data_IF_294668600771
#
_entry.id   IF_294668600771
#
_cell.length_a   1.000
_cell.length_b   1.000
_cell.length_c   1.000
_cell.angle_alpha   90.00
_cell.angle_beta   90.00
_cell.angle_gamma   90.00
#
_symmetry.space_group_name_H-M   'P 1'
#
loop_
_entity.id
_entity.type
_entity.pdbx_description
1 polymer ?
#
# COMPACT_ATOMS: atom_id res chain seq x y z
N UNK A 1 20.96 24.63 -35.62
CA UNK A 1 21.07 23.85 -34.38
C UNK A 1 21.15 24.57 -33.29
N UNK A 2 20.34 25.71 -33.15
CA UNK A 2 20.70 26.39 -31.82
C UNK A 2 19.29 27.51 -31.49
N UNK A 3 18.64 27.72 -32.60
CA UNK A 3 17.50 28.71 -32.10
C UNK A 3 16.45 27.84 -31.76
N UNK A 4 16.16 26.52 -31.74
CA UNK A 4 14.72 25.53 -31.27
C UNK A 4 15.13 25.37 -29.32
N UNK A 5 16.43 25.80 -28.79
CA UNK A 5 16.71 25.52 -27.29
C UNK A 5 16.45 27.01 -27.00
N UNK A 6 15.95 28.12 -27.73
CA UNK A 6 15.48 29.30 -27.05
C UNK A 6 14.61 29.51 -27.34
N UNK A 7 14.10 28.88 -28.31
CA UNK A 7 12.16 29.13 -28.40
C UNK A 7 11.34 27.84 -27.23
N UNK A 8 12.15 26.83 -26.29
CA UNK A 8 12.35 26.02 -25.39
C UNK A 8 11.72 26.93 -24.32
N UNK A 9 13.22 27.60 -24.05
CA UNK A 9 13.35 28.27 -22.89
C UNK A 9 12.43 29.50 -22.80
N UNK A 10 12.15 30.15 -23.66
CA UNK A 10 11.21 31.59 -23.19
C UNK A 10 9.99 31.05 -23.30
N UNK A 11 9.44 30.26 -23.90
CA UNK A 11 7.92 29.47 -23.92
C UNK A 11 7.94 28.88 -22.85
N UNK A 12 8.38 28.75 -21.70
CA UNK A 12 8.58 27.95 -20.51
C UNK A 12 8.51 28.84 -19.33
N UNK A 13 9.64 30.03 -19.62
CA UNK A 13 9.68 31.17 -18.62
C UNK A 13 8.34 32.01 -19.18
N UNK A 14 7.76 32.35 -20.22
CA UNK A 14 6.40 33.18 -20.18
C UNK A 14 5.30 32.31 -19.47
N UNK A 15 5.10 30.69 -19.49
CA UNK A 15 3.87 30.41 -18.80
C UNK A 15 3.68 30.88 -17.41
N UNK A 16 5.46 31.16 -16.64
CA UNK A 16 5.66 31.28 -15.12
C UNK A 16 5.71 32.10 -14.84
N UNK A 17 5.01 33.50 -15.46
CA UNK A 17 5.09 34.79 -14.39
C UNK A 17 3.71 35.61 -15.22
N UNK A 18 2.77 35.20 -14.69
CA UNK A 18 1.39 36.42 -14.30
C UNK A 18 1.66 37.32 -13.89
N UNK A 19 1.78 38.18 -13.75
CA UNK A 19 1.62 39.80 -12.86
C UNK A 19 0.89 39.44 -11.25
N UNK A 20 -0.58 38.80 -11.50
CA UNK A 20 -1.40 38.06 -10.81
C UNK A 20 -0.74 37.00 -10.12
N UNK A 21 0.35 36.23 -9.67
CA UNK A 21 1.15 35.18 -9.15
C UNK A 21 1.54 36.07 -7.56
N UNK A 22 0.83 36.23 -7.03
CA UNK A 22 0.95 36.40 -5.66
C UNK A 22 1.14 34.64 -5.62
N UNK A 23 1.95 34.66 -4.70
CA UNK A 23 2.89 33.77 -3.92
C UNK A 23 1.84 32.56 -3.70
N UNK A 24 2.04 31.46 -4.85
CA UNK A 24 1.60 29.99 -4.61
C UNK A 24 2.60 29.54 -3.78
N UNK A 25 2.20 29.40 -2.48
CA UNK A 25 3.02 28.97 -1.13
C UNK A 25 3.10 27.45 -1.97
N UNK A 26 3.74 27.08 -1.61
CA UNK A 26 3.76 25.08 -1.87
C UNK A 26 2.76 24.45 -0.98
N UNK A 27 1.57 24.31 -1.29
CA UNK A 27 0.75 23.92 -0.33
C UNK A 27 0.87 22.41 -0.56
N UNK A 28 1.14 21.99 0.31
CA UNK A 28 1.16 20.45 0.63
C UNK A 28 0.14 19.99 0.76
N UNK A 29 -0.27 19.14 0.34
CA UNK A 29 -1.47 18.28 -0.15
C UNK A 29 -1.70 17.85 1.59
N UNK A 30 -2.77 18.14 2.09
CA UNK A 30 -2.83 17.29 3.70
C UNK A 30 -3.26 16.02 3.33
N UNK A 31 -2.42 15.37 4.23
CA UNK A 31 -2.35 14.08 4.79
C UNK A 31 -2.82 13.53 5.83
N UNK A 32 -3.41 12.20 5.96
CA UNK A 32 -3.98 11.62 7.18
C UNK A 32 -2.55 11.23 7.86
N UNK A 33 -3.06 11.78 9.60
CA UNK A 33 -2.17 11.29 10.95
C UNK A 33 -1.94 10.04 10.61
N UNK A 34 -2.74 9.22 10.07
CA UNK A 34 -3.02 7.63 10.67
C UNK A 34 -2.17 6.88 9.54
N UNK A 35 -2.10 6.91 8.18
CA UNK A 35 -1.63 6.37 7.29
C UNK A 35 -1.03 7.25 6.38
N UNK A 36 -0.71 8.40 6.23
CA UNK A 36 -0.01 9.34 5.51
C UNK A 36 -0.71 9.35 4.11
N UNK A 37 -1.55 9.12 3.85
CA UNK A 37 -2.37 9.19 2.42
C UNK A 37 -2.67 10.60 2.65
N UNK A 38 -2.99 11.17 1.60
CA UNK A 38 -3.27 12.63 1.06
C UNK A 38 -5.14 12.18 1.37
N UNK A 39 -5.38 13.17 2.16
CA UNK A 39 -7.05 13.19 3.00
C UNK A 39 -8.28 12.57 1.77
N UNK A 40 -7.97 13.26 0.83
CA UNK A 40 -9.36 12.76 -0.18
C UNK A 40 -9.03 11.65 -0.67
N UNK A 41 -8.42 10.32 -0.59
CA UNK A 41 -7.69 9.31 -0.46
C UNK A 41 -8.04 8.44 0.51
N UNK A 42 -7.73 9.04 1.27
CA UNK A 42 -7.72 8.14 2.22
C UNK A 42 -8.81 7.28 3.16
N UNK A 43 -8.80 6.09 3.64
CA UNK A 43 -9.94 5.22 4.10
C UNK A 43 -10.13 5.13 5.36
N UNK A 44 -9.37 5.66 6.24
CA UNK A 44 -9.45 5.68 7.85
C UNK A 44 -10.58 5.72 8.37
N UNK A 45 -11.36 6.78 8.17
CA UNK A 45 -12.43 6.82 8.51
C UNK A 45 -13.84 6.25 8.27
N UNK A 46 -13.33 5.23 7.28
CA UNK A 46 -14.65 4.12 7.20
C UNK A 46 -13.95 2.95 7.86
N UNK A 47 -12.76 2.74 8.86
CA UNK A 47 -12.89 1.41 9.16
C UNK A 47 -12.52 2.00 10.80
N UNK A 48 -12.77 0.43 11.36
CA UNK A 48 -12.70 0.41 12.81
C UNK A 48 -12.10 1.21 13.49
N UNK A 49 -12.60 1.94 14.36
CA UNK A 49 -12.26 2.53 15.35
C UNK A 49 -10.76 1.84 15.89
N UNK A 50 -11.05 0.62 16.72
CA UNK A 50 -10.32 -0.41 17.36
C UNK A 50 -10.33 -1.69 16.03
N UNK A 51 -9.14 -1.89 16.03
CA UNK A 51 -8.59 -3.26 15.33
C UNK A 51 -9.59 -4.51 15.86
N UNK A 52 -10.10 -5.20 14.92
CA UNK A 52 -11.09 -6.53 15.18
C UNK A 52 -10.07 -7.71 15.63
N UNK A 53 -10.52 -8.35 16.51
CA UNK A 53 -9.93 -9.36 17.05
C UNK A 53 -10.67 -10.74 17.06
N UNK A 54 -10.31 -11.32 16.10
CA UNK A 54 -10.54 -12.86 15.35
C UNK A 54 -10.76 -13.59 16.47
N UNK A 55 -12.41 -14.37 16.54
CA UNK A 55 -12.55 -15.30 17.74
C UNK A 55 -11.52 -17.21 17.84
N UNK A 56 -11.57 -17.07 16.34
CA UNK A 56 -11.90 -18.61 15.91
C UNK A 56 -10.43 -18.97 14.77
N UNK A 57 -10.23 -17.74 14.12
CA UNK A 57 -9.59 -18.37 12.92
C UNK A 57 -8.33 -17.10 13.09
N UNK A 58 -6.85 -17.06 12.44
CA UNK A 58 -5.82 -16.66 11.95
C UNK A 58 -5.54 -16.27 10.13
N UNK A 59 -5.21 -15.05 10.09
CA UNK A 59 -5.33 -14.55 8.49
C UNK A 59 -3.69 -14.75 8.02
N UNK A 60 -2.96 -15.48 7.51
CA UNK A 60 -2.09 -15.68 7.08
C UNK A 60 -2.05 -14.98 5.65
N UNK A 61 -1.37 -13.48 4.98
CA UNK A 61 -0.97 -13.07 4.08
C UNK A 61 0.03 -13.04 3.55
N UNK A 62 0.79 -14.07 2.54
CA UNK A 62 1.79 -14.26 1.61
C UNK A 62 1.86 -12.91 0.47
N UNK A 63 2.95 -12.28 1.04
CA UNK A 63 2.79 -10.80 0.30
C UNK A 63 4.42 -10.87 -0.23
N UNK A 64 4.39 -10.92 -2.21
CA UNK A 64 5.53 -10.25 -2.67
C UNK A 64 6.59 -9.29 -2.27
N UNK A 65 8.11 -8.90 -2.50
CA UNK A 65 8.13 -8.17 -2.08
C UNK A 65 8.39 -6.97 -3.14
N UNK A 66 7.72 -7.65 -4.04
CA UNK A 66 7.37 -6.63 -5.53
C UNK A 66 6.16 -5.97 -4.99
N UNK A 67 5.25 -6.43 -4.28
CA UNK A 67 4.01 -6.23 -4.38
C UNK A 67 3.62 -5.08 -3.15
N UNK A 68 4.57 -4.85 -2.36
CA UNK A 68 4.44 -4.02 -1.50
C UNK A 68 4.46 -2.33 -1.46
N UNK A 69 5.01 -2.58 -3.13
CA UNK A 69 5.56 -1.15 -3.64
C UNK A 69 4.12 -1.02 -4.30
N UNK A 70 3.13 -1.55 -4.36
CA UNK A 70 2.24 -1.19 -5.06
C UNK A 70 1.38 -0.23 -4.15
N UNK A 71 0.54 1.00 -5.11
CA UNK A 71 0.04 1.89 -4.46
C UNK A 71 -1.37 1.66 -4.10
N UNK A 72 -2.18 0.46 -4.20
CA UNK A 72 -3.24 0.19 -3.85
C UNK A 72 -2.55 -1.04 -2.52
N UNK A 73 -2.20 -0.68 -1.99
CA UNK A 73 -2.07 -1.18 -0.34
C UNK A 73 -3.10 -1.49 0.31
N UNK A 74 -3.52 -2.86 0.06
CA UNK A 74 -4.82 -3.72 0.42
C UNK A 74 -4.48 -4.47 1.37
N UNK A 75 -3.29 -4.85 1.87
CA UNK A 75 -3.06 -5.85 3.03
C UNK A 75 -2.43 -4.41 4.19
N UNK A 76 -2.38 -3.19 3.82
CA UNK A 76 -1.78 -1.75 4.89
C UNK A 76 -3.12 -1.96 5.15
N UNK A 77 -4.40 -1.50 4.57
CA UNK A 77 -5.55 -1.21 5.38
C UNK A 77 -6.09 -2.83 5.72
N UNK A 78 -6.00 -3.80 5.85
CA UNK A 78 -6.25 -4.97 6.46
C UNK A 78 -5.29 -4.68 8.04
N UNK A 79 -4.20 -4.48 7.45
CA UNK A 79 -3.31 -4.41 9.33
C UNK A 79 -3.63 -3.26 10.30
N UNK A 80 -4.71 -2.42 9.23
CA UNK A 80 -5.32 -1.10 9.86
C UNK A 80 -7.02 -1.73 11.01
N UNK A 81 -7.29 -2.84 10.22
CA UNK A 81 -8.73 -3.46 10.71
C UNK A 81 -8.25 -4.67 11.93
N UNK A 82 -7.53 -5.26 11.42
CA UNK A 82 -7.22 -6.37 12.40
C UNK A 82 -6.15 -6.33 12.87
N UNK A 83 -6.39 -7.16 14.57
CA UNK A 83 -5.32 -6.91 15.35
C UNK A 83 -4.16 -8.23 15.43
N UNK A 84 -2.70 -7.65 15.98
CA UNK A 84 -1.51 -8.50 15.75
C UNK A 84 -1.70 -9.85 16.16
N UNK A 85 -2.81 -10.63 16.77
CA UNK A 85 -2.52 -11.58 17.13
C UNK A 85 -3.48 -12.33 16.14
N UNK A 86 -4.64 -11.63 15.30
CA UNK A 86 -5.06 -12.89 14.61
C UNK A 86 -4.85 -12.43 13.17
N UNK A 87 -3.58 -11.57 12.67
CA UNK A 87 -3.18 -11.04 11.08
C UNK A 87 -1.58 -11.33 11.38
N UNK A 88 -1.08 -12.61 10.46
CA UNK A 88 0.28 -12.42 9.96
C UNK A 88 0.72 -11.96 8.91
N UNK A 89 1.40 -11.06 8.38
CA UNK A 89 1.79 -10.65 7.17
C UNK A 89 3.43 -11.40 6.92
N UNK A 90 3.29 -12.28 6.29
CA UNK A 90 4.67 -12.57 5.96
C UNK A 90 5.15 -11.77 4.32
N UNK A 91 6.23 -11.59 4.58
CA UNK A 91 6.17 -10.77 3.17
C UNK A 91 7.95 -11.39 2.63
N UNK A 92 7.93 -11.85 1.38
CA UNK A 92 8.99 -12.72 0.93
C UNK A 92 8.63 -12.93 -0.81
N UNK A 93 10.27 -13.24 -1.33
CA UNK A 93 10.17 -13.66 -2.81
C UNK A 93 10.23 -15.36 -2.71
N UNK A 94 9.61 -16.09 -1.73
CA UNK A 94 9.82 -17.51 -2.21
C UNK A 94 9.02 -18.10 -0.54
N UNK A 95 7.61 -18.65 -0.49
CA UNK A 95 7.08 -18.59 0.66
C UNK A 95 7.48 -20.27 1.27
N UNK A 96 8.07 -21.11 0.70
CA UNK A 96 9.27 -22.75 0.68
C UNK A 96 8.90 -22.46 2.66
N UNK A 97 8.24 -23.74 2.86
CA UNK A 97 8.36 -24.81 4.27
C UNK A 97 10.12 -24.69 4.16
N UNK A 98 10.94 -24.79 3.27
CA UNK A 98 12.66 -24.72 4.06
C UNK A 98 12.89 -23.52 4.62
N UNK A 99 12.66 -22.53 3.84
CA UNK A 99 13.05 -21.14 4.32
C UNK A 99 11.80 -20.64 5.33
N UNK A 100 10.64 -21.31 5.29
CA UNK A 100 9.66 -20.33 6.75
C UNK A 100 9.48 -21.50 7.70
N UNK A 101 10.22 -22.53 8.22
CA UNK A 101 10.51 -23.64 8.77
C UNK A 101 8.54 -23.05 9.75
N UNK A 102 8.59 -22.63 9.98
CA UNK A 102 7.46 -21.76 11.22
C UNK A 102 6.38 -22.02 10.55
N UNK A 103 6.05 -21.62 9.08
CA UNK A 103 5.11 -22.02 8.17
C UNK A 103 4.47 -23.29 7.95
N UNK A 104 5.14 -24.33 8.43
CA UNK A 104 5.16 -25.41 8.39
C UNK A 104 3.72 -26.49 8.81
N UNK A 105 3.65 -26.03 10.10
CA UNK A 105 2.77 -25.95 10.92
C UNK A 105 1.44 -25.18 10.56
N UNK A 106 1.22 -24.41 9.94
CA UNK A 106 0.33 -23.75 9.17
C UNK A 106 -0.24 -24.80 7.96
N UNK A 107 0.81 -24.74 6.80
CA UNK A 107 0.27 -25.58 5.78
C UNK A 107 0.16 -26.94 6.03
N UNK A 108 0.55 -27.85 7.03
CA UNK A 108 0.23 -29.18 7.48
C UNK A 108 -1.43 -29.36 7.78
N UNK A 109 -1.91 -27.99 8.57
CA UNK A 109 -3.00 -28.07 9.58
C UNK A 109 -4.17 -28.19 8.70
N UNK A 110 -4.74 -28.90 8.77
CA UNK A 110 -6.17 -29.88 7.71
C UNK A 110 -7.53 -28.41 7.78
N UNK A 111 -7.52 -27.77 9.19
CA UNK A 111 -7.91 -26.54 9.58
C UNK A 111 -7.74 -25.50 8.49
N UNK A 112 -6.46 -25.09 7.79
CA UNK A 112 -6.18 -24.36 7.18
C UNK A 112 -6.87 -24.44 5.39
N UNK A 113 -7.33 -23.21 4.85
CA UNK A 113 -7.70 -23.00 3.70
C UNK A 113 -7.27 -21.74 3.22
N UNK A 114 -6.38 -22.31 2.33
CA UNK A 114 -6.06 -21.89 0.74
C UNK A 114 -7.39 -20.49 0.32
N UNK A 115 -7.58 -19.31 0.36
CA UNK A 115 -8.08 -18.37 0.00
C UNK A 115 -7.38 -17.87 -1.46
N UNK A 116 -6.61 -17.69 -1.58
CA UNK A 116 -5.69 -17.29 -3.20
C UNK A 116 -4.17 -16.96 -3.03
N UNK A 117 -3.73 -18.34 -4.42
CA UNK A 117 -4.35 -18.24 -5.43
C UNK A 117 -5.51 -19.42 -5.42
N UNK A 118 -6.61 -19.54 -5.97
CA UNK A 118 -7.63 -21.03 -6.04
C UNK A 118 -6.85 -21.97 -6.64
N UNK A 119 -7.10 -23.17 -5.98
CA UNK A 119 -6.31 -24.66 -7.15
C UNK A 119 -6.38 -24.68 -8.30
N UNK A 120 -7.31 -23.91 -9.06
CA UNK A 120 -7.44 -23.85 -10.44
C UNK A 120 -6.40 -22.32 -11.33
N UNK A 121 -5.72 -21.48 -10.67
CA UNK A 121 -5.40 -20.32 -10.95
C UNK A 121 -3.80 -20.87 -11.36
N UNK A 122 -4.33 -21.25 -12.88
CA UNK A 122 -2.82 -21.61 -13.60
C UNK A 122 -2.31 -19.88 -13.76
#
# INVERSE_FOLDING_TARGET
>A
MEDDDLFFQTTFNDILISPNDQLFENIKRPTCQHCERPVQTCLCSHLPDTPLKLKQTTVYVLQHINEIKRPLGTVQLLTKCLDKESLNVIRSKNFSSTKYPCMKQVYNNPYTLLLFPNQNSS
#
